data_IF_341828119388
#
_entry.id   IF_341828119388
#
_cell.length_a   1.000
_cell.length_b   1.000
_cell.length_c   1.000
_cell.angle_alpha   90.00
_cell.angle_beta   90.00
_cell.angle_gamma   90.00
#
_symmetry.space_group_name_H-M   'P 1'
#
loop_
_entity.id
_entity.type
_entity.pdbx_description
1 polymer ?
#
# COMPACT_ATOMS: atom_id res chain seq x y z
N UNK A 1 -8.81 -21.90 -26.63
CA UNK A 1 -7.29 -21.71 -25.83
C UNK A 1 -7.70 -20.28 -24.85
N UNK A 2 -8.04 -21.76 -23.69
CA UNK A 2 -9.02 -20.32 -22.53
C UNK A 2 -7.66 -19.54 -22.16
N UNK A 3 -7.71 -18.03 -22.73
CA UNK A 3 -6.93 -17.00 -21.36
C UNK A 3 -7.81 -17.12 -20.30
N UNK A 4 -6.87 -17.40 -19.07
CA UNK A 4 -7.73 -17.27 -17.58
C UNK A 4 -7.50 -16.27 -17.43
N UNK A 5 -8.91 -15.72 -17.45
CA UNK A 5 -9.17 -14.25 -16.54
C UNK A 5 -8.88 -14.01 -15.66
N UNK A 6 -7.58 -13.46 -15.17
CA UNK A 6 -7.13 -13.11 -13.54
C UNK A 6 -8.31 -12.19 -13.16
N UNK A 7 -9.09 -12.82 -12.73
CA UNK A 7 -10.44 -11.37 -12.24
C UNK A 7 -9.69 -10.88 -11.28
N UNK A 8 -9.83 -9.35 -11.44
CA UNK A 8 -9.20 -8.34 -10.70
C UNK A 8 -9.98 -8.46 -9.56
N UNK A 9 -9.03 -9.04 -8.27
CA UNK A 9 -9.37 -8.59 -6.92
C UNK A 9 -9.52 -7.46 -7.06
N UNK A 10 -11.08 -6.84 -6.38
CA UNK A 10 -11.33 -5.89 -5.92
C UNK A 10 -10.95 -5.50 -4.33
N UNK A 11 -9.74 -4.52 -4.38
CA UNK A 11 -9.14 -4.30 -2.91
C UNK A 11 -10.07 -3.49 -2.47
N UNK A 12 -11.08 -2.50 -2.51
CA UNK A 12 -11.79 -1.82 -1.82
C UNK A 12 -12.71 -2.52 -0.78
N UNK A 13 -13.35 -3.80 -0.97
CA UNK A 13 -14.04 -4.86 0.33
C UNK A 13 -12.74 -5.06 1.26
N UNK A 14 -11.13 -4.93 1.32
CA UNK A 14 -10.78 -5.47 1.74
C UNK A 14 -9.97 -3.90 2.71
N UNK A 15 -9.93 -3.00 2.37
CA UNK A 15 -9.72 -1.83 2.92
C UNK A 15 -10.26 -1.75 4.32
N UNK A 16 -11.55 -2.50 4.68
CA UNK A 16 -12.35 -2.27 5.99
C UNK A 16 -12.31 -3.30 7.12
N UNK A 17 -11.31 -4.39 6.03
CA UNK A 17 -11.28 -5.63 7.41
C UNK A 17 -10.35 -5.83 7.77
N UNK A 18 -10.74 -5.68 9.32
CA UNK A 18 -9.19 -5.92 10.32
C UNK A 18 -7.56 -6.63 10.28
N UNK A 19 -8.16 -7.84 10.19
CA UNK A 19 -7.38 -9.27 10.26
C UNK A 19 -6.43 -8.91 8.53
N UNK A 20 -6.90 -8.02 7.44
CA UNK A 20 -6.39 -7.46 6.13
C UNK A 20 -5.34 -6.07 6.26
N UNK A 21 -5.72 -5.63 7.38
CA UNK A 21 -5.44 -4.08 7.73
C UNK A 21 -4.35 -4.17 8.92
N UNK A 22 -3.97 -5.37 9.88
CA UNK A 22 -2.89 -5.76 10.51
C UNK A 22 -1.93 -6.57 9.69
N UNK A 23 -2.43 -7.43 8.86
CA UNK A 23 -1.25 -7.43 8.01
C UNK A 23 -0.59 -6.82 7.02
N UNK A 24 -1.36 -5.85 6.47
CA UNK A 24 -1.00 -4.74 5.62
C UNK A 24 0.08 -3.79 6.56
N UNK A 25 -0.44 -3.84 8.10
CA UNK A 25 0.98 -2.65 8.61
C UNK A 25 2.09 -3.86 8.56
N UNK A 26 1.76 -4.99 9.35
CA UNK A 26 2.80 -6.12 9.54
C UNK A 26 3.80 -5.85 8.07
N UNK A 27 3.46 -5.97 6.55
CA UNK A 27 3.64 -6.36 5.25
C UNK A 27 4.66 -4.88 5.14
N UNK A 28 3.73 -3.42 5.62
CA UNK A 28 4.33 -2.46 5.94
C UNK A 28 5.97 -2.04 6.50
N UNK A 29 5.61 -2.42 7.85
CA UNK A 29 7.00 -2.38 9.05
C UNK A 29 8.10 -3.29 8.05
N UNK A 30 7.42 -4.38 7.71
CA UNK A 30 8.32 -5.10 7.21
C UNK A 30 9.73 -4.76 6.01
N UNK A 31 8.57 -4.13 4.82
CA UNK A 31 9.26 -4.01 3.45
C UNK A 31 10.13 -3.06 3.53
N UNK A 32 9.68 -1.58 4.55
CA UNK A 32 9.83 -0.17 4.86
C UNK A 32 11.01 0.41 5.67
N UNK A 33 11.22 -0.59 6.48
CA UNK A 33 11.92 -1.09 7.90
C UNK A 33 11.05 0.06 8.94
N UNK A 34 9.92 -0.27 9.28
CA UNK A 34 9.64 0.66 9.64
C UNK A 34 9.33 0.02 11.17
N UNK A 35 8.30 1.03 12.33
CA UNK A 35 7.46 0.10 13.31
C UNK A 35 6.53 1.03 13.88
N UNK A 36 5.18 1.45 12.54
CA UNK A 36 4.59 2.00 12.86
C UNK A 36 3.46 0.40 13.79
N UNK A 37 2.40 1.73 14.54
CA UNK A 37 1.16 1.23 15.54
C UNK A 37 0.07 1.85 15.37
N UNK A 38 -0.63 0.90 15.47
CA UNK A 38 -2.33 1.51 15.25
C UNK A 38 -3.26 1.09 16.41
N UNK A 39 -4.08 1.79 17.00
CA UNK A 39 -4.55 1.75 18.33
C UNK A 39 -5.95 0.83 17.16
N UNK A 40 -5.70 -0.16 17.29
CA UNK A 40 -7.03 -0.56 16.34
C UNK A 40 -8.22 0.11 17.15
N UNK A 41 -8.95 0.07 18.33
CA UNK A 41 -10.11 0.08 18.88
C UNK A 41 -10.94 1.79 18.75
N UNK A 42 -9.60 2.35 18.37
CA UNK A 42 -9.94 4.06 18.13
C UNK A 42 -10.72 4.56 16.70
N UNK A 43 -10.56 4.14 15.52
CA UNK A 43 -10.35 4.13 14.30
C UNK A 43 -11.53 3.79 13.63
N UNK A 44 -11.76 2.46 13.91
CA UNK A 44 -13.28 2.23 13.47
C UNK A 44 -13.01 1.91 11.30
N UNK A 45 -14.06 2.49 10.78
CA UNK A 45 -13.84 1.98 9.31
C UNK A 45 -12.59 3.19 8.48
N UNK A 46 -12.21 4.38 9.64
CA UNK A 46 -10.95 4.86 8.91
C UNK A 46 -9.50 4.24 9.18
N UNK A 47 -9.38 2.86 9.96
CA UNK A 47 -8.17 2.40 10.09
C UNK A 47 -7.29 2.50 8.74
N UNK A 48 -7.90 2.55 7.71
CA UNK A 48 -6.65 2.25 6.41
C UNK A 48 -6.05 3.87 5.98
N UNK A 49 -6.88 4.78 6.35
CA UNK A 49 -6.48 5.74 6.22
C UNK A 49 -5.45 6.40 7.62
N UNK A 50 -5.30 5.93 8.40
CA UNK A 50 -4.61 6.15 9.72
C UNK A 50 -3.28 5.43 8.70
N UNK A 51 -3.30 4.19 8.15
CA UNK A 51 -2.01 3.56 7.83
C UNK A 51 -1.65 4.64 6.19
N UNK A 52 -2.37 5.20 6.08
CA UNK A 52 -2.04 6.66 5.18
C UNK A 52 -1.05 7.71 5.87
N UNK A 53 -2.09 7.98 6.76
CA UNK A 53 -1.55 9.31 7.38
C UNK A 53 0.01 9.25 8.12
N UNK A 54 -0.19 7.76 8.49
CA UNK A 54 1.35 7.47 9.44
C UNK A 54 2.56 7.23 8.44
N UNK A 55 2.06 6.68 7.20
CA UNK A 55 3.12 6.83 6.13
C UNK A 55 4.02 8.02 5.66
N UNK A 56 2.84 8.67 5.46
CA UNK A 56 3.10 9.61 4.25
C UNK A 56 4.50 10.72 4.97
N UNK A 57 4.31 11.02 5.97
CA UNK A 57 5.72 11.75 6.31
C UNK A 57 7.21 10.82 6.41
N UNK A 58 6.84 9.91 6.44
CA UNK A 58 7.97 8.91 6.16
C UNK A 58 8.52 8.84 4.76
N UNK A 59 7.57 9.01 3.96
CA UNK A 59 7.55 9.38 2.44
C UNK A 59 8.68 10.46 2.14
N UNK A 60 7.77 11.40 2.56
CA UNK A 60 7.85 12.54 2.57
C UNK A 60 9.43 12.89 3.00
N UNK A 61 10.16 12.55 3.92
CA UNK A 61 11.30 12.77 4.61
C UNK A 61 12.19 11.93 4.16
N UNK A 62 12.10 10.64 3.51
CA UNK A 62 12.55 9.99 2.29
C UNK A 62 12.84 10.46 1.12
N UNK A 63 11.61 11.42 0.26
CA UNK A 63 12.14 12.44 -0.67
C UNK A 63 12.60 13.36 -0.29
N UNK A 64 12.80 14.04 0.60
CA UNK A 64 13.37 15.28 1.50
C UNK A 64 14.99 14.97 1.06
N UNK A 65 15.39 13.67 1.35
CA UNK A 65 17.00 13.58 1.55
C UNK A 65 17.37 13.18 0.06
N UNK A 66 16.81 13.32 -0.84
CA UNK A 66 17.29 13.36 -1.90
C UNK A 66 18.34 12.30 -2.32
N UNK A 67 18.08 11.29 -1.85
CA UNK A 67 19.10 10.42 -1.74
C UNK A 67 18.77 8.66 -2.82
N UNK A 68 17.58 8.95 -3.27
CA UNK A 68 16.64 8.26 -4.33
C UNK A 68 15.99 7.00 -3.70
N UNK A 69 15.74 6.86 -2.52
CA UNK A 69 15.68 5.85 -1.71
C UNK A 69 14.00 5.79 -1.77
N UNK A 70 13.33 6.49 -2.20
CA UNK A 70 11.65 6.70 -2.49
C UNK A 70 11.80 5.43 -3.95
N UNK A 71 12.34 5.69 -4.52
CA UNK A 71 12.84 5.14 -5.88
C UNK A 71 13.01 3.65 -5.68
N UNK A 72 14.13 3.27 -4.98
CA UNK A 72 14.67 2.17 -4.63
C UNK A 72 13.88 1.33 -4.55
N UNK A 73 13.01 2.45 -3.21
CA UNK A 73 11.75 1.04 -2.73
C UNK A 73 10.46 1.01 -3.20
N UNK A 74 9.99 1.94 -3.93
CA UNK A 74 9.51 2.16 -5.34
C UNK A 74 9.41 0.70 -6.49
N UNK A 75 10.78 0.33 -6.91
CA UNK A 75 11.19 -1.16 -7.89
C UNK A 75 11.58 -2.25 -6.78
N UNK A 76 11.58 -1.78 -5.40
CA UNK A 76 11.65 -3.12 -4.25
C UNK A 76 10.35 -3.63 -4.68
N UNK A 77 9.40 -3.39 -4.43
CA UNK A 77 7.78 -3.88 -4.39
C UNK A 77 7.19 -3.80 -5.64
N UNK A 78 7.89 -3.68 -6.55
CA UNK A 78 7.47 -3.35 -8.26
C UNK A 78 6.55 -2.74 -8.66
N UNK A 79 6.97 -1.52 -8.23
CA UNK A 79 6.29 -0.27 -9.12
C UNK A 79 7.33 0.32 -10.03
N UNK A 80 6.18 -0.27 -11.44
CA UNK A 80 7.02 0.55 -12.61
C UNK A 80 7.23 1.83 -12.94
N UNK A 81 7.91 2.86 -13.13
CA UNK A 81 8.35 4.12 -13.26
C UNK A 81 7.03 4.71 -14.20
N UNK A 82 6.61 3.90 -14.96
CA UNK A 82 5.39 4.12 -15.80
C UNK A 82 4.31 4.39 -14.93
N UNK A 83 3.66 3.43 -14.00
CA UNK A 83 2.86 3.70 -12.97
C UNK A 83 2.73 4.47 -11.93
N UNK A 84 4.21 4.86 -11.83
CA UNK A 84 4.22 6.42 -10.86
C UNK A 84 4.31 7.73 -11.83
N UNK A 85 4.68 7.43 -12.95
CA UNK A 85 4.17 9.22 -13.98
C UNK A 85 2.55 9.02 -14.07
N UNK A 86 1.90 7.78 -14.75
CA UNK A 86 0.60 7.75 -14.69
C UNK A 86 -0.07 8.05 -13.14
N UNK A 87 0.41 7.59 -12.19
CA UNK A 87 -0.48 8.52 -10.31
C UNK A 87 0.25 9.89 -10.65
N UNK A 88 1.63 10.37 -10.73
CA UNK A 88 1.61 11.83 -10.82
C UNK A 88 0.36 12.54 -11.70
N UNK A 89 0.68 11.87 -12.88
CA UNK A 89 -0.20 12.72 -14.21
C UNK A 89 -1.67 12.31 -14.07
N UNK A 90 -2.35 11.63 -13.23
CA UNK A 90 -3.63 11.72 -12.81
C UNK A 90 -4.26 11.93 -11.32
N UNK A 91 -2.99 11.94 -10.81
CA UNK A 91 -3.48 12.55 -9.23
C UNK A 91 -4.27 14.23 -9.36
N UNK A 92 -5.25 14.48 -8.55
CA UNK A 92 -5.91 15.83 -8.01
C UNK A 92 -4.95 15.95 -6.99
N UNK A 93 -3.82 15.17 -6.15
CA UNK A 93 -2.87 15.42 -5.16
C UNK A 93 -1.76 15.79 -5.51
N UNK A 94 -1.43 16.86 -5.51
CA UNK A 94 0.31 17.84 -5.62
C UNK A 94 1.26 17.12 -5.05
N UNK A 95 1.57 16.50 -3.84
CA UNK A 95 2.72 16.22 -3.09
C UNK A 95 3.02 14.84 -3.34
N UNK A 96 4.45 14.53 -3.75
CA UNK A 96 4.61 13.52 -4.10
C UNK A 96 4.48 12.22 -3.07
N UNK A 97 4.81 12.93 -1.92
CA UNK A 97 4.66 11.85 -0.92
C UNK A 97 3.42 11.49 -0.63
N UNK A 98 2.18 11.80 -0.85
CA UNK A 98 1.02 11.23 -0.28
C UNK A 98 0.58 10.39 -1.72
N UNK A 99 0.89 11.01 -3.22
CA UNK A 99 1.08 10.17 -4.09
C UNK A 99 1.91 8.11 -3.86
N UNK A 100 3.23 8.87 -3.77
CA UNK A 100 3.53 7.42 -3.54
C UNK A 100 3.01 6.94 -2.17
N UNK A 101 2.79 7.19 -1.42
CA UNK A 101 1.93 6.29 -0.38
C UNK A 101 1.07 5.85 -0.75
N UNK A 102 0.01 6.28 -1.62
CA UNK A 102 -0.68 5.88 -1.73
C UNK A 102 -0.51 4.04 -2.68
N UNK A 103 0.16 4.79 -3.94
CA UNK A 103 1.34 3.50 -4.25
C UNK A 103 1.77 2.60 -3.59
N UNK A 104 2.58 3.04 -2.64
CA UNK A 104 2.92 1.59 -2.09
C UNK A 104 1.67 0.89 -0.95
N UNK A 105 0.97 1.47 -0.48
CA UNK A 105 0.00 0.94 0.24
C UNK A 105 -0.72 0.41 -0.33
N UNK A 106 -1.26 0.78 -1.43
CA UNK A 106 -2.04 -0.09 -2.55
C UNK A 106 -1.65 -1.39 -2.89
N UNK A 107 -0.13 -1.02 -3.58
CA UNK A 107 0.72 -2.61 -3.70
C UNK A 107 0.79 -3.97 -2.86
N UNK A 108 1.55 -3.04 -1.23
CA UNK A 108 1.26 -3.90 -0.18
C UNK A 108 -0.10 -4.80 0.68
N UNK A 109 -1.44 -4.04 -0.03
CA UNK A 109 -2.25 -4.24 0.03
C UNK A 109 -2.71 -5.32 -0.84
N UNK A 110 -2.19 -5.20 -2.04
CA UNK A 110 -2.51 -6.45 -3.43
C UNK A 110 -1.27 -7.70 -3.12
N UNK A 111 -0.37 -7.61 -2.27
CA UNK A 111 0.19 -8.62 -1.87
C UNK A 111 -0.45 -9.68 -0.37
N UNK A 112 -0.80 -8.71 0.39
CA UNK A 112 -1.43 -9.02 1.29
C UNK A 112 -3.16 -10.13 1.19
N UNK A 113 -3.49 -9.76 0.38
CA UNK A 113 -5.08 -10.11 0.04
C UNK A 113 -4.48 -11.08 -1.15
N UNK A 114 -4.05 -11.24 -1.99
CA UNK A 114 -3.73 -11.93 -3.04
C UNK A 114 -2.76 -13.33 -2.01
N UNK A 115 -1.97 -13.35 -1.10
CA UNK A 115 -1.48 -14.01 -0.23
C UNK A 115 -2.56 -14.77 0.90
N UNK A 116 -3.54 -14.16 1.24
CA UNK A 116 -4.33 -14.46 1.92
C UNK A 116 -5.65 -15.39 1.11
N UNK A 117 -6.16 -14.92 -0.04
CA UNK A 117 -7.04 -15.79 -0.91
C UNK A 117 -6.20 -16.66 -1.54
N UNK A 118 -5.41 -16.88 -2.32
CA UNK A 118 -4.98 -17.79 -2.34
C UNK A 118 -4.20 -19.41 -1.38
N UNK A 119 -4.12 -18.60 -0.11
CA UNK A 119 -4.04 -19.64 1.23
C UNK A 119 -5.26 -19.88 1.51
N UNK A 120 -6.31 -19.69 1.32
CA UNK A 120 -7.93 -19.60 2.04
C UNK A 120 -7.94 -19.59 3.12
N UNK A 121 -6.91 -18.13 3.64
CA UNK A 121 -7.42 -18.00 4.66
C UNK A 121 -8.35 -17.10 5.08
N UNK A 122 -9.16 -16.38 3.82
CA UNK A 122 -10.35 -15.44 3.79
C UNK A 122 -10.98 -16.28 2.39
N UNK A 123 -12.50 -16.19 2.52
CA UNK A 123 -13.14 -16.41 1.38
C UNK A 123 -13.37 -14.89 0.91
N UNK A 124 -13.44 -14.78 -0.69
CA UNK A 124 -13.58 -13.49 -1.16
C UNK A 124 -15.16 -13.10 -0.42
#
# INVERSE_FOLDING_TARGET
>A
MKATTTDKIDLNGYKTRKEVLEKLLQQINKDLELNLQIEWEKYGTLLYQEIIDQVAPVIEKLIRQGNGRVEQLLYKIDVSELKVKEAIDSASETNPAVIFTHLIIERELQKVVFKLVYSKSINE
#
